data_IF_422297672797
#
_entry.id   IF_422297672797
#
_cell.length_a   1.000
_cell.length_b   1.000
_cell.length_c   1.000
_cell.angle_alpha   90.00
_cell.angle_beta   90.00
_cell.angle_gamma   90.00
#
_symmetry.space_group_name_H-M   'P 1'
#
loop_
_entity.id
_entity.type
_entity.pdbx_description
1 polymer ?
#
# COMPACT_ATOMS: atom_id res chain seq x y z
N UNK A 1 -5.71 2.33 19.11
CA UNK A 1 -5.50 2.61 18.06
C UNK A 1 -6.73 2.11 16.83
N UNK A 2 -7.55 2.35 16.17
CA UNK A 2 -8.60 1.83 15.88
C UNK A 2 -8.60 0.87 14.29
N UNK A 3 -10.02 0.33 13.97
CA UNK A 3 -9.66 0.17 12.16
C UNK A 3 -9.14 -1.64 12.29
N UNK A 4 -8.80 -2.15 11.38
CA UNK A 4 -7.92 -3.20 11.28
C UNK A 4 -6.74 -4.06 11.56
N UNK A 5 -5.94 -2.78 12.25
CA UNK A 5 -4.67 -2.71 12.97
C UNK A 5 -5.00 -2.71 14.47
N UNK A 6 -5.96 -2.47 14.85
CA UNK A 6 -6.22 -3.15 16.57
C UNK A 6 -5.25 -3.94 17.39
N UNK A 7 -4.54 -3.77 18.21
CA UNK A 7 -3.91 -4.47 18.61
C UNK A 7 -2.35 -4.68 18.44
N UNK A 8 -2.11 -4.16 17.67
CA UNK A 8 -0.57 -4.31 16.61
C UNK A 8 0.01 -3.17 16.70
N UNK A 9 1.20 -3.23 16.84
CA UNK A 9 2.50 -2.19 17.16
C UNK A 9 3.37 -2.41 15.78
N UNK A 10 3.14 -3.19 14.91
CA UNK A 10 4.28 -2.88 13.79
C UNK A 10 3.43 -2.94 12.49
N UNK A 11 2.77 -2.22 11.93
CA UNK A 11 1.86 -1.97 10.79
C UNK A 11 2.02 -1.18 9.41
N UNK A 12 1.83 -1.92 8.12
CA UNK A 12 1.60 -0.44 7.20
C UNK A 12 1.03 -0.30 6.77
N UNK A 13 0.43 1.27 6.55
CA UNK A 13 -0.80 1.82 5.87
C UNK A 13 -0.33 2.18 4.72
N UNK A 14 -0.90 1.34 3.70
CA UNK A 14 -1.08 1.62 2.38
C UNK A 14 -1.87 2.62 1.21
N UNK A 15 -1.98 3.74 0.75
CA UNK A 15 -3.15 4.74 0.45
C UNK A 15 -2.25 4.13 -1.32
N UNK A 16 -3.34 3.74 -1.96
CA UNK A 16 -3.09 3.59 -3.65
C UNK A 16 -4.57 4.79 -3.82
N UNK A 17 -4.12 5.89 -4.58
CA UNK A 17 -5.23 6.82 -5.13
C UNK A 17 -4.57 7.71 -6.44
N UNK A 18 -4.73 9.23 -6.11
CA UNK A 18 -4.09 9.96 -6.80
C UNK A 18 -2.27 9.78 -6.67
N UNK A 19 -1.99 9.28 -5.76
CA UNK A 19 -0.77 9.00 -5.71
C UNK A 19 -0.84 8.05 -4.70
N UNK A 20 0.84 7.05 -4.09
CA UNK A 20 0.82 6.32 -3.34
C UNK A 20 1.43 6.49 -2.05
N UNK A 21 0.91 7.07 -0.85
CA UNK A 21 1.41 7.30 0.02
C UNK A 21 1.41 5.42 1.32
N UNK A 22 2.46 5.89 2.22
CA UNK A 22 2.95 4.79 3.00
C UNK A 22 3.41 5.82 3.78
N UNK A 23 1.84 5.03 5.47
CA UNK A 23 2.19 5.26 6.77
C UNK A 23 3.19 3.93 7.53
N UNK A 24 3.79 3.77 7.86
CA UNK A 24 5.12 3.16 8.82
C UNK A 24 4.93 3.27 10.31
N UNK A 25 4.06 2.43 10.78
CA UNK A 25 4.32 1.96 12.68
C UNK A 25 5.26 1.02 12.68
N UNK A 26 6.32 1.37 13.98
CA UNK A 26 7.02 0.35 14.42
C UNK A 26 7.35 0.75 15.71
N UNK A 27 6.53 -0.73 16.63
CA UNK A 27 6.53 -0.78 17.74
C UNK A 27 5.37 0.85 18.66
N UNK A 28 4.64 0.46 17.95
CA UNK A 28 3.66 1.49 18.57
C UNK A 28 3.92 2.53 18.18
N UNK A 29 5.05 3.38 17.72
CA UNK A 29 5.64 5.03 16.80
C UNK A 29 5.33 4.83 15.78
N UNK A 30 5.44 5.76 14.88
CA UNK A 30 5.06 6.10 13.80
C UNK A 30 6.54 6.41 13.42
N UNK A 31 7.01 5.77 12.04
CA UNK A 31 8.87 5.82 11.55
C UNK A 31 8.46 7.12 10.92
N UNK A 32 9.58 8.01 11.88
CA UNK A 32 9.93 9.02 11.63
C UNK A 32 11.50 9.04 11.48
N UNK A 33 11.99 9.33 10.76
CA UNK A 33 13.58 9.80 10.41
C UNK A 33 14.00 11.40 9.80
N UNK A 34 14.47 11.32 8.60
CA UNK A 34 15.11 12.64 8.31
C UNK A 34 13.55 13.37 7.98
N UNK A 35 12.91 13.03 7.35
CA UNK A 35 11.51 12.76 7.08
C UNK A 35 10.75 11.40 7.47
N UNK A 36 8.84 11.60 7.36
CA UNK A 36 8.40 10.10 7.39
C UNK A 36 8.71 9.45 5.79
N UNK A 37 8.34 8.09 5.76
CA UNK A 37 9.14 7.48 4.60
C UNK A 37 7.97 8.00 3.77
N UNK A 38 9.43 8.06 2.59
CA UNK A 38 8.44 8.57 0.93
C UNK A 38 8.59 7.20 0.11
N UNK A 39 7.75 5.71 0.36
CA UNK A 39 8.22 4.68 -0.06
C UNK A 39 7.01 4.48 -1.16
N UNK A 40 6.08 5.48 -1.17
CA UNK A 40 5.40 5.49 -2.60
C UNK A 40 6.56 5.66 -3.68
N UNK A 41 7.65 6.10 -3.39
CA UNK A 41 9.05 6.48 -4.31
C UNK A 41 10.17 5.37 -4.59
N UNK A 42 9.93 4.04 -4.28
CA UNK A 42 10.45 3.19 -4.19
C UNK A 42 10.56 2.95 -5.92
N UNK A 43 11.70 2.12 -6.15
CA UNK A 43 12.09 1.78 -7.62
C UNK A 43 11.25 0.01 -7.91
N UNK A 44 11.06 0.12 -9.08
CA UNK A 44 10.74 -1.32 -9.09
C UNK A 44 10.90 -1.79 -10.50
N UNK A 45 10.71 -2.64 -11.06
CA UNK A 45 10.73 -3.86 -11.87
C UNK A 45 9.47 -2.82 -13.02
N UNK A 46 10.30 -2.67 -14.33
CA UNK A 46 9.07 -2.26 -14.92
C UNK A 46 8.45 -3.45 -16.16
N UNK A 47 7.44 -3.91 -16.29
CA UNK A 47 6.72 -4.64 -17.01
C UNK A 47 7.12 -4.68 -18.09
N UNK A 48 7.23 -6.02 -19.02
CA UNK A 48 7.45 -5.71 -20.37
C UNK A 48 6.60 -5.32 -21.26
N UNK A 49 6.34 -4.31 -21.84
CA UNK A 49 5.49 -3.63 -22.75
C UNK A 49 5.10 -2.44 -21.80
N UNK A 50 5.30 -2.09 -20.68
CA UNK A 50 4.84 -0.96 -19.93
C UNK A 50 6.14 0.30 -19.61
N UNK A 51 7.44 0.36 -20.72
CA UNK A 51 8.38 1.18 -20.29
C UNK A 51 8.05 2.70 -20.29
N UNK A 52 6.82 2.92 -21.01
CA UNK A 52 6.58 4.95 -20.88
C UNK A 52 5.41 4.85 -19.88
N UNK A 53 4.94 4.28 -19.14
CA UNK A 53 3.95 4.44 -18.59
C UNK A 53 3.86 4.76 -17.19
N UNK A 54 5.44 5.28 -16.54
CA UNK A 54 5.77 5.95 -15.08
C UNK A 54 5.41 7.29 -15.29
N UNK A 55 4.42 7.71 -14.95
CA UNK A 55 3.59 9.53 -15.06
C UNK A 55 4.45 9.76 -13.49
N UNK A 56 5.24 9.98 -12.86
CA UNK A 56 6.22 10.06 -12.17
C UNK A 56 7.02 11.58 -12.08
N UNK A 57 7.43 12.97 -12.02
CA UNK A 57 7.53 13.53 -12.73
C UNK A 57 9.07 13.58 -12.58
N UNK A 58 9.84 12.93 -11.18
CA UNK A 58 11.07 12.61 -10.29
C UNK A 58 11.54 11.20 -11.36
N UNK A 59 10.84 10.28 -11.14
CA UNK A 59 11.50 8.82 -11.37
C UNK A 59 10.68 8.57 -13.16
N UNK A 60 11.57 7.31 -13.91
CA UNK A 60 11.30 6.95 -14.67
C UNK A 60 10.42 5.35 -14.90
N UNK A 61 10.27 4.57 -13.30
CA UNK A 61 10.04 3.74 -12.42
C UNK A 61 9.82 3.33 -11.18
N UNK A 62 9.39 4.53 -10.51
CA UNK A 62 8.58 4.41 -9.34
C UNK A 62 7.50 3.75 -9.00
N UNK A 63 7.26 3.69 -7.95
CA UNK A 63 5.89 2.74 -7.98
C UNK A 63 4.28 3.34 -7.81
N UNK A 64 4.67 4.83 -7.12
CA UNK A 64 3.59 5.78 -7.42
C UNK A 64 3.51 5.75 -9.12
N UNK A 65 4.24 6.09 -9.72
CA UNK A 65 4.15 6.64 -10.74
C UNK A 65 3.94 5.36 -11.93
N UNK A 66 3.90 4.11 -11.49
CA UNK A 66 3.73 2.67 -12.25
C UNK A 66 2.49 2.57 -11.83
N UNK A 67 1.41 2.44 -10.60
CA UNK A 67 0.43 2.04 -9.96
C UNK A 67 -0.83 3.01 -9.15
N UNK A 68 0.08 4.70 -9.79
CA UNK A 68 -0.99 5.47 -8.67
C UNK A 68 -2.45 5.39 -9.87
N UNK A 69 -3.55 6.21 -9.24
CA UNK A 69 -4.47 6.18 -10.30
C UNK A 69 -4.26 6.72 -11.40
N UNK A 70 -2.84 8.01 -11.69
CA UNK A 70 -2.82 8.49 -13.05
C UNK A 70 -2.34 8.03 -13.74
N UNK A 71 -1.28 6.74 -13.53
CA UNK A 71 -0.40 5.82 -14.24
C UNK A 71 -1.59 4.97 -14.77
N UNK A 72 -2.69 4.38 -14.86
CA UNK A 72 -3.87 3.42 -14.70
C UNK A 72 -4.64 4.68 -15.99
N UNK A 73 -4.92 5.31 -15.61
CA UNK A 73 -5.63 6.63 -16.39
C UNK A 73 -4.69 6.87 -17.37
N UNK A 74 -3.59 7.30 -17.80
CA UNK A 74 -2.72 7.11 -18.68
C UNK A 74 -2.25 6.04 -19.71
N UNK A 75 -2.16 5.03 -19.01
CA UNK A 75 -1.69 3.41 -19.88
C UNK A 75 -3.16 2.88 -20.53
N UNK A 76 -4.02 3.19 -20.07
CA UNK A 76 -5.55 2.52 -20.32
C UNK A 76 -6.40 3.28 -21.13
N UNK A 77 -6.29 5.03 -20.86
CA UNK A 77 -6.95 6.26 -21.10
C UNK A 77 -8.07 6.13 -20.53
N UNK A 78 -8.68 5.53 -19.79
CA UNK A 78 -9.39 5.31 -18.66
C UNK A 78 -9.56 5.51 -17.40
N UNK A 79 -10.23 6.25 -16.58
CA UNK A 79 -10.29 6.04 -15.20
C UNK A 79 -10.19 4.30 -14.53
N UNK A 80 -9.49 4.18 -13.64
CA UNK A 80 -9.58 2.68 -12.99
C UNK A 80 -11.11 2.60 -12.94
N UNK A 81 -12.15 3.12 -12.38
CA UNK A 81 -13.82 2.52 -11.93
C UNK A 81 -14.01 2.27 -13.39
N UNK A 82 -13.60 2.90 -14.27
CA UNK A 82 -14.60 2.40 -15.70
C UNK A 82 -13.63 1.20 -16.68
N UNK A 83 -13.00 0.82 -15.56
CA UNK A 83 -12.01 -0.39 -16.61
C UNK A 83 -12.12 -1.73 -15.47
N UNK A 84 -12.97 -1.84 -14.41
CA UNK A 84 -13.68 -2.50 -13.45
C UNK A 84 -13.67 -4.02 -14.11
N UNK A 85 -14.33 -4.29 -15.73
CA UNK A 85 -14.50 -5.60 -15.97
C UNK A 85 -13.50 -5.76 -16.82
N UNK A 86 -12.02 -4.88 -17.07
CA UNK A 86 -11.05 -5.08 -17.56
C UNK A 86 -9.78 -6.46 -16.50
N UNK A 87 -9.64 -7.58 -16.71
CA UNK A 87 -8.83 -8.38 -15.79
C UNK A 87 -7.17 -7.97 -16.14
N UNK A 88 -6.63 -7.90 -17.36
CA UNK A 88 -6.08 -7.24 -17.66
C UNK A 88 -5.05 -5.60 -16.92
N UNK A 89 -5.96 -4.69 -16.70
CA UNK A 89 -5.67 -3.53 -16.24
C UNK A 89 -5.49 -4.40 -14.61
N UNK A 90 -6.16 -5.26 -14.20
CA UNK A 90 -5.73 -5.27 -12.42
C UNK A 90 -5.06 -6.47 -12.44
N UNK A 91 -4.10 -7.31 -13.45
CA UNK A 91 -3.29 -8.16 -13.13
C UNK A 91 -2.04 -7.21 -13.34
N UNK A 92 -2.14 -6.80 -14.28
CA UNK A 92 -1.00 -5.45 -14.03
C UNK A 92 -0.38 -5.06 -12.74
N UNK A 93 -1.46 -3.91 -12.26
CA UNK A 93 -1.55 -3.31 -11.26
C UNK A 93 -0.89 -3.85 -10.25
N UNK A 94 -1.88 -5.28 -9.90
CA UNK A 94 -1.53 -6.62 -8.92
C UNK A 94 -0.37 -6.78 -8.75
N UNK A 95 0.28 -6.91 -9.99
CA UNK A 95 1.72 -6.68 -10.00
C UNK A 95 2.72 -5.87 -9.56
N UNK A 96 2.56 -4.86 -9.57
CA UNK A 96 3.41 -3.57 -9.04
C UNK A 96 2.88 -3.50 -7.77
N UNK A 97 1.87 -3.61 -7.57
CA UNK A 97 1.32 -3.79 -5.90
C UNK A 97 2.39 -4.81 -5.40
N UNK A 98 1.81 -5.85 -5.50
CA UNK A 98 2.64 -6.82 -4.71
C UNK A 98 4.46 -6.88 -5.07
N UNK A 99 4.59 -6.31 -5.74
CA UNK A 99 6.67 -6.24 -6.22
C UNK A 99 6.34 -5.06 -4.65
N UNK A 100 5.98 -3.89 -4.64
CA UNK A 100 6.02 -2.87 -3.99
C UNK A 100 5.48 -2.88 -2.30
N UNK A 101 4.73 -3.95 -2.17
CA UNK A 101 4.60 -4.81 -0.97
C UNK A 101 5.24 -5.60 -0.04
N UNK A 102 6.33 -6.65 -0.89
CA UNK A 102 6.58 -7.71 -0.93
C UNK A 102 8.36 -7.06 -0.46
N UNK A 103 8.35 -6.04 -0.85
CA UNK A 103 9.62 -5.17 -0.54
C UNK A 103 9.57 -4.90 1.44
N UNK A 104 7.94 -4.03 1.20
CA UNK A 104 8.02 -3.80 2.98
C UNK A 104 7.83 -4.72 4.16
N UNK A 105 7.67 -5.81 3.42
CA UNK A 105 7.41 -6.92 4.01
C UNK A 105 8.84 -6.98 4.84
N UNK A 106 9.76 -7.02 3.45
CA UNK A 106 11.24 -7.80 3.90
C UNK A 106 12.06 -6.56 4.08
N UNK A 107 11.71 -5.08 4.13
CA UNK A 107 12.41 -3.84 4.86
C UNK A 107 11.54 -4.07 6.40
N UNK A 108 9.74 -4.35 7.01
CA UNK A 108 9.96 -3.63 8.20
C UNK A 108 9.26 -5.11 8.58
N UNK A 109 8.90 -6.21 8.15
CA UNK A 109 8.29 -6.92 8.83
C UNK A 109 7.22 -6.85 9.44
N UNK A 110 6.31 -6.18 8.95
CA UNK A 110 5.28 -6.24 9.70
C UNK A 110 3.91 -6.96 10.41
N UNK A 111 3.32 -6.77 10.93
CA UNK A 111 2.49 -8.04 11.50
C UNK A 111 0.52 -7.52 10.67
N UNK A 112 0.62 -6.89 10.14
CA UNK A 112 -0.41 -6.27 9.12
C UNK A 112 0.07 -5.01 8.33
N UNK A 113 -0.58 -5.27 6.76
CA UNK A 113 -0.29 -4.68 5.80
C UNK A 113 -2.08 -4.02 5.85
N UNK A 114 -2.40 -2.63 5.83
CA UNK A 114 -3.75 -2.34 5.88
C UNK A 114 -3.54 -2.07 4.18
N UNK A 115 -4.20 -1.96 3.48
CA UNK A 115 -4.43 -1.33 1.78
C UNK A 115 -5.63 -0.36 1.88
N UNK A 116 -5.79 0.98 1.19
CA UNK A 116 -6.60 1.75 1.25
C UNK A 116 -6.47 2.62 -0.43
N UNK A 117 -7.22 3.48 0.07
CA UNK A 117 -7.02 4.52 -1.06
C UNK A 117 -8.40 4.47 -2.35
N UNK A 118 -8.48 5.15 -3.36
CA UNK A 118 -9.56 4.89 -4.49
C UNK A 118 -9.27 3.65 -5.40
N UNK A 119 -8.04 3.53 -5.36
CA UNK A 119 -7.56 2.38 -6.29
C UNK A 119 -7.87 1.20 -5.76
N UNK A 120 -8.01 0.84 -4.72
CA UNK A 120 -8.56 -0.33 -3.72
C UNK A 120 -9.91 -0.70 -3.40
N UNK A 121 -10.76 0.26 -4.29
CA UNK A 121 -12.01 0.15 -4.06
C UNK A 121 -12.53 -0.93 -5.40
N UNK A 122 -11.54 -1.03 -5.90
CA UNK A 122 -11.66 -2.92 -6.77
C UNK A 122 -11.18 -3.25 -5.88
N UNK A 123 -11.80 -4.37 -5.41
CA UNK A 123 -11.98 -5.43 -4.65
C UNK A 123 -11.68 -6.30 -5.10
N UNK A 124 -11.55 -6.72 -6.77
CA UNK A 124 -11.00 -7.91 -6.94
C UNK A 124 -8.86 -7.69 -7.29
N UNK A 125 -8.47 -6.66 -6.53
CA UNK A 125 -7.17 -6.74 -6.36
C UNK A 125 -6.39 -7.21 -5.31
N UNK A 126 -7.20 -7.63 -4.09
CA UNK A 126 -6.78 -8.27 -2.71
C UNK A 126 -6.48 -9.70 -3.15
N UNK A 127 -7.29 -10.55 -3.50
CA UNK A 127 -6.78 -11.74 -4.35
C UNK A 127 -5.58 -11.91 -4.78
N UNK A 128 -5.64 -11.20 -5.93
CA UNK A 128 -4.36 -10.77 -6.59
C UNK A 128 -3.38 -10.41 -6.07
N UNK A 129 -3.07 -9.32 -5.74
CA UNK A 129 -2.14 -8.70 -4.34
C UNK A 129 -1.75 -9.75 -3.71
N UNK A 130 -2.54 -10.37 -2.78
CA UNK A 130 -2.13 -11.59 -1.97
C UNK A 130 -1.32 -12.46 -2.71
N UNK A 131 -1.49 -12.91 -3.73
CA UNK A 131 -1.42 -14.34 -4.67
C UNK A 131 0.07 -13.53 -4.72
N UNK A 132 0.44 -12.66 -5.80
CA UNK A 132 1.77 -12.33 -6.41
C UNK A 132 2.68 -11.92 -5.09
N UNK A 133 2.48 -11.51 -3.89
CA UNK A 133 3.33 -11.37 -2.87
C UNK A 133 4.06 -12.09 -2.54
N UNK A 134 3.06 -13.50 -1.96
CA UNK A 134 3.71 -14.80 -1.73
C UNK A 134 4.44 -15.47 -3.10
N UNK A 135 4.49 -15.41 -4.29
CA UNK A 135 4.96 -15.68 -5.56
C UNK A 135 6.36 -14.69 -5.33
N UNK A 136 5.74 -13.55 -4.80
CA UNK A 136 7.41 -12.79 -4.81
C UNK A 136 8.43 -13.24 -3.81
N UNK A 137 7.50 -13.51 -2.77
CA UNK A 137 8.49 -13.94 -1.67
C UNK A 137 9.04 -15.35 -1.54
N UNK A 138 8.84 -16.10 -2.62
CA UNK A 138 8.97 -17.23 -2.76
C UNK A 138 9.62 -18.19 -1.69
N UNK A 139 8.59 -18.21 -0.97
CA UNK A 139 9.09 -19.29 0.65
C UNK A 139 10.08 -18.52 1.26
N UNK A 140 10.56 -17.65 0.89
CA UNK A 140 12.13 -17.32 1.83
C UNK A 140 11.30 -17.06 3.53
N UNK A 141 10.48 -16.49 3.47
CA UNK A 141 9.87 -16.28 4.79
C UNK A 141 8.06 -17.34 4.98
N UNK A 142 8.72 -17.97 6.33
CA UNK A 142 7.64 -18.78 6.64
C UNK A 142 7.25 -18.28 8.03
N UNK A 143 5.91 -17.30 7.98
CA UNK A 143 5.02 -17.29 9.00
C UNK A 143 3.69 -17.50 9.41
N UNK A 144 3.22 -17.29 10.68
CA UNK A 144 1.82 -17.40 10.62
C UNK A 144 1.28 -16.23 9.74
N UNK A 145 1.71 -15.11 10.08
CA UNK A 145 0.82 -13.92 9.05
C UNK A 145 0.71 -13.98 7.63
N UNK A 146 1.97 -15.05 7.10
CA UNK A 146 1.95 -15.21 5.98
C UNK A 146 1.23 -16.19 5.17
N UNK A 147 0.88 -17.34 6.34
CA UNK A 147 0.39 -18.62 6.39
C UNK A 147 -1.43 -18.36 6.24
N UNK A 148 -1.91 -17.02 6.84
CA UNK A 148 -2.89 -16.49 7.02
C UNK A 148 -3.17 -15.20 6.15
N UNK A 149 -2.36 -15.17 4.74
CA UNK A 149 -1.95 -13.71 3.93
C UNK A 149 -3.32 -12.83 3.70
N UNK A 150 -4.84 -13.64 3.74
CA UNK A 150 -6.04 -12.98 3.73
C UNK A 150 -6.32 -12.11 4.96
N UNK A 151 -5.83 -12.70 5.81
CA UNK A 151 -6.05 -11.43 7.54
C UNK A 151 -4.73 -10.67 7.59
N UNK A 152 -3.65 -11.08 7.00
CA UNK A 152 -2.50 -10.12 7.17
C UNK A 152 -2.07 -8.80 5.94
N UNK A 153 -2.37 -9.13 4.28
CA UNK A 153 -3.04 -7.73 3.69
C UNK A 153 -4.71 -7.75 3.48
N UNK A 154 -4.72 -7.04 4.26
CA UNK A 154 -6.42 -6.21 4.70
C UNK A 154 -6.51 -4.98 3.87
N UNK A 155 -8.17 -5.02 3.91
CA UNK A 155 -8.93 -3.61 3.64
C UNK A 155 -8.74 -2.56 4.85
N UNK A 156 -8.74 -1.49 4.54
CA UNK A 156 -9.24 -0.43 5.58
C UNK A 156 -10.18 -0.73 6.53
N UNK A 157 -10.51 -0.43 7.73
CA UNK A 157 -11.43 -1.41 8.06
C UNK A 157 -12.31 0.24 9.12
N UNK A 158 -11.71 1.28 8.63
CA UNK A 158 -12.76 2.50 9.40
C UNK A 158 -13.65 3.29 8.09
N UNK A 159 -14.07 2.17 7.47
CA UNK A 159 -15.25 2.96 6.34
C UNK A 159 -14.90 4.59 5.60
N UNK A 160 -13.69 4.41 5.22
CA UNK A 160 -13.02 5.73 4.76
C UNK A 160 -12.95 6.74 5.80
N UNK A 161 -13.09 7.00 7.20
CA UNK A 161 -12.90 7.54 7.76
C UNK A 161 -11.04 7.69 8.49
N UNK A 162 -10.38 6.65 8.20
CA UNK A 162 -8.98 6.72 8.87
C UNK A 162 -8.18 7.59 8.77
N UNK A 163 -8.44 8.63 7.45
CA UNK A 163 -7.09 10.05 7.65
C UNK A 163 -8.08 10.92 8.89
N UNK A 164 -9.23 10.84 9.18
CA UNK A 164 -9.78 11.76 9.98
C UNK A 164 -9.63 11.20 11.46
N UNK A 165 -9.78 10.03 11.82
CA UNK A 165 -9.18 9.27 12.76
C UNK A 165 -7.79 9.21 13.47
N UNK A 166 -7.05 9.24 12.18
CA UNK A 166 -5.78 9.56 12.43
C UNK A 166 -5.23 10.85 12.75
N UNK A 167 -5.64 11.88 12.15
CA UNK A 167 -5.33 13.39 12.45
C UNK A 167 -5.82 13.32 14.00
N UNK A 168 -6.85 13.07 14.54
CA UNK A 168 -7.72 12.67 16.21
C UNK A 168 -6.47 12.31 16.60
N UNK A 169 -5.90 11.05 16.54
CA UNK A 169 -5.52 10.08 17.30
C UNK A 169 -3.85 10.84 17.55
N UNK A 170 -3.32 11.65 16.24
CA UNK A 170 -2.14 12.66 16.24
C UNK A 170 -2.33 14.04 17.50
N UNK A 171 -3.36 14.11 17.30
CA UNK A 171 -3.77 15.72 17.94
C UNK A 171 -3.46 15.10 19.52
N UNK A 172 -4.47 14.06 20.06
CA UNK A 172 -4.30 13.20 21.18
C UNK A 172 -3.05 13.04 21.79
N UNK A 173 -2.27 12.24 20.62
CA UNK A 173 -0.96 11.97 21.19
C UNK A 173 -0.33 13.36 21.64
N UNK A 174 0.02 14.74 20.97
CA UNK A 174 0.86 15.40 20.76
C UNK A 174 0.69 16.26 22.29
N UNK A 175 -0.95 16.21 22.75
CA UNK A 175 -1.67 16.63 23.59
C UNK A 175 -1.24 15.91 24.87
N UNK A 176 -0.90 14.65 25.03
CA UNK A 176 -0.49 14.21 25.98
C UNK A 176 0.99 14.19 26.39
N UNK A 177 1.75 13.87 25.16
CA UNK A 177 2.99 14.21 25.27
C UNK A 177 3.42 15.67 25.79
N UNK A 178 2.11 17.10 25.23
CA UNK A 178 2.74 17.89 26.50
C UNK A 178 2.48 18.25 27.63
N UNK A 179 1.64 17.00 28.33
CA UNK A 179 1.37 17.56 30.06
C UNK A 179 0.25 17.85 29.79
N UNK A 180 -0.71 18.01 28.65
CA UNK A 180 -2.21 18.57 28.83
C UNK A 180 -3.35 17.54 29.24
#
# INVERSE_FOLDING_TARGET
MYGSCKGLDTVIYLTVGTGIGVGVMVSGQLLHGMLHPEAGHILLEVQPGDEDNCVCPYHDRCFEGLAAGPSIEHRWGKKGFELADRPEVWDLESTYLAEGIATYVLCYSPQRIVLGGGVMKQTQLFPLVRKKVLENLNGYLVTPELADIDSYIVEAGCKGDQGVLGCIELGRRALEAAGA
#
